data_IF_084404343014
#
_entry.id   IF_084404343014
#
_cell.length_a   1.000
_cell.length_b   1.000
_cell.length_c   1.000
_cell.angle_alpha   90.00
_cell.angle_beta   90.00
_cell.angle_gamma   90.00
#
_symmetry.space_group_name_H-M   'P 1'
#
loop_
_entity.id
_entity.type
_entity.pdbx_description
1 polymer ?
#
# COMPACT_ATOMS: atom_id res chain seq x y z
N UNK A 1 0.31 19.69 -21.30
CA UNK A 1 1.23 18.49 -20.98
C UNK A 1 1.37 18.71 -19.18
N UNK A 2 0.86 18.90 -18.13
CA UNK A 2 1.87 18.95 -17.28
C UNK A 2 2.12 17.49 -16.52
N UNK A 3 3.52 17.36 -16.47
CA UNK A 3 3.95 15.94 -16.33
C UNK A 3 3.58 16.14 -14.35
N UNK A 4 2.98 14.56 -14.36
CA UNK A 4 2.56 15.11 -12.95
C UNK A 4 3.97 15.29 -12.09
N UNK A 5 4.15 15.71 -10.77
CA UNK A 5 5.13 16.43 -9.99
C UNK A 5 5.43 15.05 -9.60
N UNK A 6 6.64 14.32 -9.35
CA UNK A 6 7.34 13.33 -8.75
C UNK A 6 6.91 13.35 -7.39
N UNK A 7 5.78 12.22 -7.62
CA UNK A 7 5.60 12.41 -5.55
C UNK A 7 6.59 11.72 -4.93
N UNK A 8 6.02 12.01 -3.27
CA UNK A 8 7.10 11.85 -2.31
C UNK A 8 7.47 9.82 -2.93
N UNK A 9 8.80 9.49 -2.97
CA UNK A 9 9.22 8.21 -3.07
C UNK A 9 8.23 7.64 -1.83
N UNK A 10 7.74 6.33 -2.13
CA UNK A 10 6.90 5.18 -1.36
C UNK A 10 7.93 3.78 -1.58
N UNK A 11 7.85 3.11 -1.04
CA UNK A 11 8.79 1.96 -0.40
C UNK A 11 7.43 0.66 0.07
N UNK A 12 6.95 -0.26 -0.27
CA UNK A 12 5.82 -0.71 0.12
C UNK A 12 6.69 -2.38 0.28
N UNK A 13 6.67 -2.58 1.26
CA UNK A 13 6.91 -3.63 1.98
C UNK A 13 6.12 -4.70 2.32
N UNK A 14 5.98 -5.76 1.79
CA UNK A 14 4.95 -6.88 2.77
C UNK A 14 6.00 -8.40 3.12
N UNK A 15 5.40 -8.58 3.77
CA UNK A 15 5.90 -9.94 4.44
C UNK A 15 4.67 -10.94 4.33
N UNK A 16 4.67 -11.65 3.68
CA UNK A 16 3.69 -13.34 3.42
C UNK A 16 4.07 -14.20 4.80
N UNK A 17 3.21 -14.29 5.78
CA UNK A 17 3.23 -14.98 6.49
C UNK A 17 1.89 -16.21 6.09
N UNK A 18 1.90 -17.68 6.63
CA UNK A 18 0.70 -18.76 6.86
C UNK A 18 -0.22 -18.06 7.64
N UNK A 19 -1.24 -17.81 7.54
CA UNK A 19 -2.32 -17.56 8.81
C UNK A 19 -2.32 -18.78 9.76
N UNK A 20 -2.58 -19.45 9.82
CA UNK A 20 -2.14 -21.45 10.67
C UNK A 20 -0.95 -21.40 11.13
N UNK A 21 0.15 -20.94 10.33
CA UNK A 21 1.77 -21.24 11.16
C UNK A 21 2.44 -20.45 11.81
N UNK A 22 1.90 -18.82 11.06
CA UNK A 22 3.17 -17.15 11.03
C UNK A 22 4.32 -17.85 10.13
N UNK A 23 5.02 -18.75 9.85
CA UNK A 23 5.63 -19.40 8.84
C UNK A 23 5.54 -18.62 7.42
N UNK A 24 7.11 -17.73 6.81
CA UNK A 24 7.17 -17.68 5.48
C UNK A 24 6.35 -18.23 4.42
N UNK A 25 5.79 -17.46 3.74
CA UNK A 25 4.87 -18.12 2.70
C UNK A 25 5.78 -17.98 1.51
N UNK A 26 6.28 -18.93 0.81
CA UNK A 26 7.06 -19.06 -0.15
C UNK A 26 6.00 -19.82 -1.51
N UNK A 27 7.05 -19.19 -2.87
CA UNK A 27 6.27 -19.33 -3.82
C UNK A 27 4.56 -18.77 -4.86
N UNK A 28 4.70 -17.36 -3.70
CA UNK A 28 3.45 -16.32 -3.24
C UNK A 28 4.01 -15.24 -4.85
N UNK A 29 3.47 -14.81 -5.79
CA UNK A 29 3.70 -13.78 -6.51
C UNK A 29 2.26 -12.39 -5.47
N UNK A 30 2.97 -10.93 -5.93
CA UNK A 30 2.01 -10.11 -4.98
C UNK A 30 1.93 -9.32 -6.76
N UNK A 31 0.77 -8.88 -6.75
CA UNK A 31 0.60 -7.48 -7.50
C UNK A 31 0.45 -6.22 -6.24
N UNK A 32 0.44 -4.94 -6.87
CA UNK A 32 0.78 -3.50 -6.35
C UNK A 32 0.11 -3.01 -7.02
N UNK A 33 -1.20 -1.98 -7.11
CA UNK A 33 -1.27 -1.16 -7.43
C UNK A 33 -2.13 -0.04 -6.52
N UNK A 34 -2.01 1.15 -7.14
CA UNK A 34 -2.11 2.61 -6.64
C UNK A 34 -3.85 2.81 -6.95
N UNK A 35 -4.57 3.37 -5.82
CA UNK A 35 -5.55 4.24 -6.05
C UNK A 35 -5.60 5.29 -6.83
N UNK A 36 -6.19 6.09 -7.68
CA UNK A 36 -6.80 6.81 -8.56
C UNK A 36 -5.72 7.30 -9.85
N UNK A 37 -5.47 5.98 -10.41
CA UNK A 37 -4.60 5.92 -11.72
C UNK A 37 -3.44 6.26 -11.50
N UNK A 38 -2.41 6.19 -10.40
CA UNK A 38 -0.82 6.28 -10.41
C UNK A 38 -0.26 4.91 -11.26
N UNK A 39 -0.95 3.95 -11.90
CA UNK A 39 -0.31 2.97 -12.43
C UNK A 39 -0.47 1.73 -11.51
N UNK A 40 0.01 0.77 -11.87
CA UNK A 40 0.37 -0.61 -11.24
C UNK A 40 1.86 -0.69 -11.05
N UNK A 41 2.50 -0.76 -9.64
CA UNK A 41 4.11 -1.19 -9.32
C UNK A 41 4.05 -2.26 -9.68
N UNK A 42 4.08 -3.38 -10.47
CA UNK A 42 3.96 -4.36 -11.19
C UNK A 42 3.61 -6.06 -10.37
N UNK A 43 3.97 -6.84 -10.32
CA UNK A 43 4.06 -7.74 -9.73
C UNK A 43 5.69 -8.33 -9.77
N UNK A 44 6.13 -8.94 -8.16
CA UNK A 44 6.61 -9.24 -7.56
C UNK A 44 6.76 -10.81 -7.17
N UNK A 45 7.75 -11.95 -7.35
CA UNK A 45 8.10 -12.94 -7.09
C UNK A 45 8.23 -12.20 -4.84
N UNK A 46 7.75 -13.19 -4.16
CA UNK A 46 8.07 -13.37 -2.42
C UNK A 46 9.34 -13.57 -2.27
N UNK A 47 10.20 -13.28 -1.73
CA UNK A 47 11.78 -14.18 -1.52
C UNK A 47 11.38 -15.55 -0.21
N UNK A 48 12.55 -16.17 -0.08
CA UNK A 48 12.11 -16.98 0.47
C UNK A 48 11.91 -16.94 1.96
N UNK A 49 12.25 -15.70 2.65
CA UNK A 49 12.00 -15.44 3.84
C UNK A 49 10.06 -14.90 3.53
N UNK A 50 9.65 -14.66 2.55
CA UNK A 50 8.08 -14.49 2.30
C UNK A 50 8.43 -12.58 2.49
N UNK A 51 8.94 -12.51 2.21
CA UNK A 51 9.22 -10.87 1.90
C UNK A 51 8.95 -10.17 0.21
N UNK A 52 8.51 -9.31 0.08
CA UNK A 52 8.18 -8.18 -1.15
C UNK A 52 8.29 -7.32 -1.08
N UNK A 53 9.23 -6.44 -2.30
CA UNK A 53 9.30 -4.88 -2.11
C UNK A 53 8.93 -4.23 -3.54
N UNK A 54 8.37 -3.23 -3.52
CA UNK A 54 8.20 -2.23 -4.47
C UNK A 54 8.34 -0.94 -3.84
N UNK A 55 9.01 -0.32 -5.29
CA UNK A 55 9.61 0.49 -5.43
C UNK A 55 8.15 1.53 -5.86
N UNK A 56 7.47 2.61 -5.58
CA UNK A 56 6.51 3.19 -6.24
C UNK A 56 6.47 4.71 -5.66
N UNK A 57 5.29 5.47 -5.78
CA UNK A 57 5.29 6.87 -5.47
C UNK A 57 4.24 6.79 -4.29
N UNK A 58 4.38 7.87 -3.66
CA UNK A 58 3.08 8.07 -2.56
C UNK A 58 1.67 8.49 -3.33
N UNK A 59 0.86 7.50 -2.77
CA UNK A 59 -0.39 8.03 -4.00
C UNK A 59 -1.02 9.71 -3.48
N UNK A 60 -1.42 10.36 -4.36
CA UNK A 60 -2.22 11.49 -4.10
C UNK A 60 -3.66 11.49 -3.59
N UNK A 61 -3.90 12.83 -2.70
CA UNK A 61 -4.79 13.29 -1.81
C UNK A 61 -6.37 13.01 -3.06
N UNK A 62 -6.89 12.10 -3.20
CA UNK A 62 -8.19 12.13 -3.69
C UNK A 62 -9.60 12.29 -3.37
N UNK A 63 -10.01 13.47 -3.34
CA UNK A 63 -11.51 13.68 -2.50
C UNK A 63 -12.31 12.29 -2.72
N UNK A 64 -12.86 11.83 -1.63
CA UNK A 64 -13.69 11.17 -1.07
C UNK A 64 -13.01 9.48 -0.73
N UNK A 65 -11.62 9.56 -0.88
CA UNK A 65 -10.68 8.32 -0.74
C UNK A 65 -9.70 8.45 0.14
N UNK A 66 -9.89 8.31 0.95
CA UNK A 66 -8.48 7.96 1.95
C UNK A 66 -7.20 7.27 1.37
N UNK A 67 -5.95 8.12 1.60
CA UNK A 67 -4.94 7.36 1.07
C UNK A 67 -4.46 6.45 1.03
N UNK A 68 -4.57 5.54 -0.29
CA UNK A 68 -3.98 3.59 0.43
C UNK A 68 -3.65 2.98 -1.13
N UNK A 69 -3.38 1.94 -0.87
CA UNK A 69 -2.31 1.18 -2.11
C UNK A 69 -3.10 -0.22 -1.94
N UNK A 70 -3.16 -1.02 -3.28
CA UNK A 70 -3.75 -2.64 -3.19
C UNK A 70 -3.09 -3.39 -3.61
N UNK A 71 -3.41 -4.28 -3.22
CA UNK A 71 -2.37 -5.51 -3.28
C UNK A 71 -3.50 -6.73 -3.80
N UNK A 72 -3.03 -7.77 -4.20
CA UNK A 72 -3.15 -9.50 -4.38
C UNK A 72 -2.38 -9.95 -4.52
N UNK A 73 -2.37 -11.12 -3.26
CA UNK A 73 -1.39 -12.57 -3.59
C UNK A 73 -2.01 -13.36 -4.45
N UNK A 74 -1.29 -14.08 -5.31
CA UNK A 74 -1.14 -14.82 -6.24
C UNK A 74 -0.09 -16.21 -5.81
N UNK A 75 -0.87 -17.62 -5.45
CA UNK A 75 0.01 -18.81 -5.72
C UNK A 75 0.61 -18.58 -6.68
N UNK A 76 1.27 -19.21 -6.92
CA UNK A 76 2.07 -19.62 -7.93
C UNK A 76 1.77 -20.06 -9.44
N UNK A 77 2.28 -21.04 -10.04
CA UNK A 77 2.14 -21.40 -11.27
C UNK A 77 0.74 -21.65 -11.37
N UNK A 78 -0.26 -21.39 -10.74
CA UNK A 78 -1.44 -21.52 -11.10
C UNK A 78 -2.26 -20.23 -11.28
N UNK A 79 -1.27 -18.79 -10.74
CA UNK A 79 -2.29 -18.11 -11.06
C UNK A 79 -3.50 -17.52 -10.35
N UNK A 80 -3.95 -18.17 -9.13
CA UNK A 80 -5.04 -18.13 -8.59
C UNK A 80 -4.83 -16.83 -7.78
N UNK A 81 -5.63 -15.83 -7.57
CA UNK A 81 -5.61 -14.48 -6.27
C UNK A 81 -5.56 -15.84 -5.14
N UNK A 82 -5.34 -15.55 -4.19
CA UNK A 82 -5.34 -16.23 -2.66
C UNK A 82 -6.07 -14.91 -1.69
N UNK A 83 -5.36 -14.03 -1.83
CA UNK A 83 -5.92 -12.76 -0.98
C UNK A 83 -5.75 -11.26 -1.46
N UNK A 84 -6.81 -10.74 -1.29
CA UNK A 84 -6.69 -9.40 -1.66
C UNK A 84 -7.27 -8.17 -0.77
N UNK A 85 -6.69 -7.30 -0.58
CA UNK A 85 -6.25 -6.30 0.60
C UNK A 85 -6.20 -4.90 0.35
N UNK A 86 -5.67 -4.00 0.81
CA UNK A 86 -5.63 -2.81 0.73
C UNK A 86 -4.60 -2.01 2.11
N UNK A 87 -3.90 -1.56 1.83
CA UNK A 87 -3.08 -0.47 2.88
C UNK A 87 -3.43 0.90 2.97
N UNK A 88 -4.29 1.23 3.96
CA UNK A 88 -4.85 2.82 4.19
C UNK A 88 -3.21 3.11 5.01
N UNK A 89 -3.12 4.70 4.30
CA UNK A 89 -1.76 5.04 5.01
C UNK A 89 -1.78 5.90 6.26
N UNK A 90 -1.72 5.87 7.16
CA UNK A 90 -1.18 6.63 8.35
C UNK A 90 -1.32 7.80 8.24
N UNK A 91 -2.36 8.89 8.85
CA UNK A 91 -2.38 10.41 8.40
C UNK A 91 -1.25 11.08 8.57
N UNK A 92 -0.28 10.64 9.46
CA UNK A 92 0.99 11.71 9.82
C UNK A 92 2.05 11.45 8.52
N UNK A 93 1.82 9.79 7.88
CA UNK A 93 3.05 9.81 7.02
C UNK A 93 1.56 10.15 6.00
N UNK A 94 0.75 10.89 5.56
CA UNK A 94 0.10 11.50 4.44
C UNK A 94 0.61 13.10 4.90
N UNK A 95 0.53 13.49 6.26
CA UNK A 95 0.93 15.08 6.31
C UNK A 95 2.16 15.18 5.78
N UNK A 96 3.32 14.07 6.00
CA UNK A 96 4.53 14.26 5.86
C UNK A 96 4.70 14.51 4.10
N UNK A 97 4.25 13.21 3.50
CA UNK A 97 4.03 13.34 1.79
C UNK A 97 3.46 14.85 1.01
N UNK A 98 2.58 14.92 1.66
CA UNK A 98 1.76 15.92 0.99
C UNK A 98 1.92 17.43 0.96
N UNK A 99 1.66 18.16 0.04
CA UNK A 99 1.78 19.62 0.19
C UNK A 99 0.78 20.57 0.75
N UNK A 100 0.93 21.63 1.11
CA UNK A 100 -0.29 21.99 1.44
C UNK A 100 -1.76 21.97 1.06
N UNK A 101 -1.66 21.89 -0.57
CA UNK A 101 -3.53 22.03 -1.21
C UNK A 101 -3.58 20.10 -0.97
N UNK A 102 -2.70 19.24 -0.75
CA UNK A 102 -3.18 18.03 -0.85
C UNK A 102 -3.49 18.02 0.15
N UNK A 103 -3.13 18.19 1.64
CA UNK A 103 -3.42 18.42 2.80
C UNK A 103 -4.58 18.99 3.63
N UNK A 104 -4.92 20.08 2.89
CA UNK A 104 -6.46 20.14 2.86
C UNK A 104 -7.01 19.70 2.09
N UNK A 105 -7.05 18.43 1.08
CA UNK A 105 -8.09 17.70 0.76
C UNK A 105 -8.12 16.62 1.60
N UNK A 106 -7.01 16.01 2.25
CA UNK A 106 -6.71 14.95 2.96
C UNK A 106 -7.41 15.54 3.95
N UNK A 107 -7.60 16.60 4.92
CA UNK A 107 -8.57 17.01 6.30
C UNK A 107 -9.77 17.03 5.92
N UNK A 108 -10.80 17.00 4.44
CA UNK A 108 -12.20 17.10 4.00
C UNK A 108 -12.49 15.44 3.94
N UNK A 109 -11.34 14.70 4.31
CA UNK A 109 -11.48 13.19 4.01
C UNK A 109 -11.82 12.59 5.39
N UNK A 110 -12.56 11.13 5.90
CA UNK A 110 -12.31 10.52 6.65
C UNK A 110 -12.60 8.96 6.13
N UNK A 111 -11.10 8.35 6.72
CA UNK A 111 -11.20 6.89 6.38
C UNK A 111 -12.32 6.04 6.45
N UNK A 112 -13.22 6.37 8.07
CA UNK A 112 -14.51 5.42 8.19
C UNK A 112 -15.59 6.20 7.25
N UNK A 113 -15.51 7.02 6.22
CA UNK A 113 -15.99 7.56 5.29
C UNK A 113 -16.05 6.88 4.10
N UNK A 114 -14.64 6.13 3.61
CA UNK A 114 -14.20 5.90 2.35
C UNK A 114 -15.09 4.45 2.33
N UNK A 115 -15.55 3.96 1.02
CA UNK A 115 -15.87 3.12 0.73
C UNK A 115 -15.31 1.50 0.89
N UNK A 116 -13.80 1.71 0.40
CA UNK A 116 -13.22 0.47 0.78
C UNK A 116 -13.22 0.02 2.40
N UNK A 117 -12.82 1.27 3.23
CA UNK A 117 -12.56 0.10 4.62
C UNK A 117 -13.75 0.21 5.05
N UNK A 118 -15.32 0.55 4.70
CA UNK A 118 -16.27 0.26 5.56
C UNK A 118 -16.17 -0.94 6.21
N UNK A 119 -15.44 -2.24 6.14
CA UNK A 119 -15.06 -3.04 6.62
C UNK A 119 -14.56 -3.47 7.91
N UNK A 120 -13.74 -2.21 8.55
CA UNK A 120 -13.28 -2.12 9.17
C UNK A 120 -11.31 -1.86 8.39
N UNK A 121 -10.56 -1.03 9.42
CA UNK A 121 -9.54 -0.61 8.50
C UNK A 121 -8.08 -1.02 9.59
N UNK A 122 -8.11 -1.22 10.61
CA UNK A 122 -7.11 -1.44 11.94
C UNK A 122 -6.28 -2.23 11.68
N UNK A 123 -6.12 -3.57 10.88
CA UNK A 123 -5.63 -4.17 10.50
C UNK A 123 -4.74 -4.02 9.14
N UNK A 124 -5.19 -3.25 8.74
CA UNK A 124 -5.36 -2.85 7.37
C UNK A 124 -3.92 -1.46 7.04
N UNK A 125 -3.75 -0.88 8.15
CA UNK A 125 -2.53 0.13 8.95
C UNK A 125 -1.30 -0.63 8.66
N UNK A 126 -0.49 -0.07 7.79
CA UNK A 126 1.26 -0.67 7.87
C UNK A 126 2.04 0.36 8.34
N UNK A 127 3.37 -0.24 9.22
CA UNK A 127 4.03 0.97 9.79
C UNK A 127 4.75 1.33 8.84
N UNK A 128 4.79 3.00 9.47
CA UNK A 128 5.33 3.73 8.11
C UNK A 128 6.92 4.45 8.75
N UNK A 129 7.98 4.45 7.87
CA UNK A 129 8.98 5.21 8.61
C UNK A 129 9.80 5.65 7.51
N UNK A 130 10.71 6.44 7.62
CA UNK A 130 11.56 7.33 6.19
C UNK A 130 10.86 8.68 6.79
N UNK A 131 11.71 9.40 5.47
CA UNK A 131 10.66 10.83 5.34
C UNK A 131 10.47 11.47 4.21
N UNK A 132 9.88 12.86 3.65
CA UNK A 132 9.40 12.88 2.61
C UNK A 132 10.80 13.41 1.28
N UNK A 133 11.80 13.59 2.22
CA UNK A 133 13.11 13.92 1.48
C UNK A 133 13.84 12.54 1.30
N UNK A 134 13.95 11.52 1.74
CA UNK A 134 14.43 10.31 1.58
C UNK A 134 13.51 9.03 0.98
N UNK A 135 11.79 9.25 1.14
CA UNK A 135 11.09 8.61 0.88
C UNK A 135 10.56 7.54 1.98
N UNK A 136 9.61 7.45 1.90
CA UNK A 136 8.95 7.10 3.20
C UNK A 136 9.16 5.14 2.75
N UNK A 137 8.84 4.39 4.19
CA UNK A 137 8.49 3.01 3.83
C UNK A 137 7.35 2.27 4.25
N UNK A 138 6.62 1.50 3.68
CA UNK A 138 5.21 1.40 4.67
C UNK A 138 5.31 -0.18 4.85
N UNK A 139 5.68 -0.87 5.58
CA UNK A 139 6.03 -2.21 6.04
C UNK A 139 4.43 -2.73 6.72
N UNK A 140 4.27 -3.85 6.33
CA UNK A 140 3.13 -4.62 6.61
C UNK A 140 3.22 -6.31 6.63
N UNK A 141 3.25 -7.16 7.55
CA UNK A 141 3.04 -8.64 7.54
C UNK A 141 1.27 -9.05 7.26
N UNK A 142 1.39 -9.64 6.27
CA UNK A 142 0.14 -10.45 5.88
C UNK A 142 -0.10 -12.02 6.01
N UNK A 143 -0.93 -12.03 6.58
CA UNK A 143 -1.69 -13.66 6.95
C UNK A 143 -2.54 -14.02 6.07
N UNK A 144 -1.63 -15.15 5.23
CA UNK A 144 -2.33 -15.40 3.61
C UNK A 144 -2.52 -16.93 3.70
#
# INVERSE_FOLDING_TARGET
>A
MTEPTPGVPLTVKLRLVSANSGRPRTGCTVSLWHCGGHGTAGRQAADPAGWVSFGSAFPEARAGHWPHVHFAVHSGDAGGVLHTAQLALPGDACAQAYCAAQRRRLDGMSIGRDGCFTGGWTLEIPSVTGDAARGLVATRTVGV
#
